data_IF_829600457532
#
_entry.id   IF_829600457532
#
_cell.length_a   1.000
_cell.length_b   1.000
_cell.length_c   1.000
_cell.angle_alpha   90.00
_cell.angle_beta   90.00
_cell.angle_gamma   90.00
#
_symmetry.space_group_name_H-M   'P 1'
#
loop_
_entity.id
_entity.type
_entity.pdbx_description
1 polymer ?
#
# COMPACT_ATOMS: atom_id res chain seq x y z
N UNK A 1 -9.84 -45.67 -9.43
CA UNK A 1 -9.10 -44.42 -10.21
C UNK A 1 -10.47 -43.65 -11.18
N UNK A 2 -9.90 -42.39 -10.43
CA UNK A 2 -9.98 -41.49 -10.61
C UNK A 2 -9.33 -40.22 -10.05
N UNK A 3 -7.94 -39.76 -11.06
CA UNK A 3 -7.24 -39.02 -11.31
C UNK A 3 -8.42 -37.72 -11.36
N UNK A 4 -8.41 -36.41 -10.34
CA UNK A 4 -8.74 -34.87 -10.55
C UNK A 4 -7.46 -34.57 -10.56
N UNK A 5 -7.07 -34.30 -11.87
CA UNK A 5 -6.04 -33.40 -12.34
C UNK A 5 -6.64 -32.05 -11.40
N UNK A 6 -5.65 -31.34 -10.90
CA UNK A 6 -6.04 -30.23 -10.67
C UNK A 6 -5.20 -29.40 -11.91
N UNK A 7 -5.93 -29.00 -12.83
CA UNK A 7 -5.36 -28.33 -13.95
C UNK A 7 -5.23 -26.85 -13.32
N UNK A 8 -4.15 -26.16 -13.00
CA UNK A 8 -3.34 -25.34 -13.07
C UNK A 8 -3.52 -24.60 -13.68
N UNK A 9 -4.19 -23.56 -13.50
CA UNK A 9 -5.04 -22.10 -14.40
C UNK A 9 -3.77 -21.36 -14.26
N UNK A 10 -2.38 -21.30 -14.78
CA UNK A 10 -1.81 -20.77 -15.43
C UNK A 10 -1.99 -19.39 -15.91
N UNK A 11 -2.80 -18.70 -16.08
CA UNK A 11 -2.63 -17.18 -16.63
C UNK A 11 -3.39 -16.23 -16.27
N UNK A 12 -2.82 -15.91 -14.80
CA UNK A 12 -3.13 -14.41 -14.75
C UNK A 12 -1.43 -13.55 -15.10
N UNK A 13 -2.21 -12.65 -16.02
CA UNK A 13 -1.14 -12.11 -16.72
C UNK A 13 -1.10 -10.45 -16.30
N UNK A 14 0.62 -10.73 -15.13
CA UNK A 14 0.89 -10.00 -14.00
C UNK A 14 1.07 -8.13 -14.65
N UNK A 15 0.76 -8.35 -15.91
CA UNK A 15 0.90 -7.25 -16.92
C UNK A 15 0.19 -5.96 -16.50
N UNK A 16 -0.06 -5.21 -15.93
CA UNK A 16 -0.39 -4.40 -15.48
C UNK A 16 -0.42 -2.92 -15.74
N UNK A 17 0.01 -2.61 -17.01
CA UNK A 17 0.79 -1.04 -17.76
C UNK A 17 -0.10 0.51 -16.58
N UNK A 18 0.81 1.25 -16.29
CA UNK A 18 0.47 2.56 -16.15
C UNK A 18 0.11 3.61 -16.63
N UNK A 19 -1.43 4.04 -16.62
CA UNK A 19 -1.64 4.77 -17.58
C UNK A 19 -1.45 5.97 -17.77
N UNK A 20 -1.42 6.62 -19.03
CA UNK A 20 -0.05 7.90 -19.28
C UNK A 20 -0.83 9.12 -18.18
N UNK A 21 -2.09 9.34 -18.06
CA UNK A 21 -2.73 10.50 -17.40
C UNK A 21 -2.30 10.52 -16.05
N UNK A 22 -2.03 8.94 -15.44
CA UNK A 22 -1.58 8.94 -14.02
C UNK A 22 -0.15 9.28 -13.72
N UNK A 23 0.69 8.80 -14.79
CA UNK A 23 1.82 9.14 -14.66
C UNK A 23 2.64 10.40 -14.85
N UNK A 24 2.29 10.47 -15.66
CA UNK A 24 3.04 12.69 -16.97
C UNK A 24 2.60 13.28 -15.72
N UNK A 25 2.07 13.64 -15.03
CA UNK A 25 2.26 14.41 -13.85
C UNK A 25 3.36 14.53 -13.29
N UNK A 26 4.05 13.08 -12.59
CA UNK A 26 4.59 12.63 -11.70
C UNK A 26 6.01 13.05 -12.86
N UNK A 27 6.08 12.66 -13.70
CA UNK A 27 7.18 12.47 -14.63
C UNK A 27 7.50 14.23 -15.05
N UNK A 28 6.67 14.94 -14.76
CA UNK A 28 7.18 16.46 -15.38
C UNK A 28 7.64 17.42 -14.13
N UNK A 29 7.41 16.80 -13.02
CA UNK A 29 7.69 17.07 -11.62
C UNK A 29 8.98 16.37 -11.24
N UNK A 30 9.46 15.75 -12.01
CA UNK A 30 11.39 15.01 -11.52
C UNK A 30 11.68 15.32 -13.17
N UNK A 31 11.19 16.29 -13.84
CA UNK A 31 12.16 16.47 -15.07
C UNK A 31 12.29 15.28 -15.83
N UNK A 32 11.54 14.16 -16.23
CA UNK A 32 11.42 12.97 -16.89
C UNK A 32 11.70 11.80 -16.60
N UNK A 33 11.38 11.00 -16.19
CA UNK A 33 11.63 9.25 -15.47
C UNK A 33 13.17 8.86 -16.86
N UNK A 34 14.26 8.55 -16.04
CA UNK A 34 15.34 7.90 -16.60
C UNK A 34 15.36 6.85 -17.02
N UNK A 35 14.47 5.80 -16.15
CA UNK A 35 14.41 3.94 -16.29
C UNK A 35 12.92 3.64 -15.60
N UNK A 36 12.54 2.86 -16.43
CA UNK A 36 11.52 1.66 -15.78
C UNK A 36 11.86 0.56 -16.44
N UNK A 37 12.36 -0.13 -15.61
CA UNK A 37 12.92 -1.36 -15.70
C UNK A 37 12.11 -2.85 -15.24
N UNK A 38 10.41 -2.67 -15.13
CA UNK A 38 9.59 -3.52 -15.32
C UNK A 38 8.34 -3.07 -16.04
N UNK A 39 8.94 -2.85 -17.38
CA UNK A 39 8.47 -1.81 -18.83
C UNK A 39 7.36 -3.21 -18.93
N UNK A 40 6.96 -3.03 -20.18
CA UNK A 40 6.03 -3.94 -21.04
C UNK A 40 4.82 -4.01 -21.13
N UNK A 41 3.85 -3.61 -19.85
CA UNK A 41 2.53 -3.61 -20.27
C UNK A 41 1.87 -2.22 -20.63
N UNK A 42 2.27 -0.68 -20.36
CA UNK A 42 2.09 0.47 -20.47
C UNK A 42 1.64 0.38 -22.47
N UNK A 43 0.67 0.95 -22.29
CA UNK A 43 0.38 1.98 -23.88
C UNK A 43 1.75 2.59 -24.50
N UNK A 44 1.97 3.38 -23.67
CA UNK A 44 3.17 4.39 -24.14
C UNK A 44 4.54 4.21 -23.06
N UNK A 45 5.86 4.65 -23.59
CA UNK A 45 6.93 4.55 -22.78
C UNK A 45 6.80 5.64 -21.65
N UNK A 46 7.49 5.20 -20.58
CA UNK A 46 7.05 5.85 -19.08
C UNK A 46 8.82 6.71 -18.82
N UNK A 47 9.41 6.11 -19.50
CA UNK A 47 10.76 6.34 -19.35
C UNK A 47 11.87 6.58 -20.24
N UNK A 48 12.75 6.85 -20.16
CA UNK A 48 13.92 7.13 -21.74
C UNK A 48 14.51 6.21 -21.89
N UNK A 49 15.20 5.16 -20.97
CA UNK A 49 15.53 4.08 -20.93
C UNK A 49 14.53 2.52 -20.27
N UNK A 50 14.23 1.89 -21.26
CA UNK A 50 13.63 0.57 -20.66
C UNK A 50 14.03 -0.89 -20.82
N UNK A 51 13.02 -1.42 -19.08
CA UNK A 51 13.83 -3.04 -19.58
C UNK A 51 12.41 -4.20 -19.61
N UNK A 52 12.22 -4.63 -20.73
CA UNK A 52 11.13 -5.85 -20.62
C UNK A 52 11.60 -6.65 -19.62
N UNK A 53 10.30 -7.99 -19.54
CA UNK A 53 10.22 -9.13 -18.92
C UNK A 53 11.57 -9.70 -20.14
N UNK A 54 12.05 -9.76 -21.53
CA UNK A 54 13.01 -9.96 -21.86
C UNK A 54 14.11 -10.04 -21.59
N UNK A 55 14.45 -8.36 -20.93
CA UNK A 55 16.01 -8.11 -20.54
C UNK A 55 15.98 -8.54 -19.18
N UNK A 56 15.14 -8.93 -18.59
CA UNK A 56 15.43 -9.55 -17.32
C UNK A 56 15.76 -8.13 -16.43
N UNK A 57 14.85 -6.96 -15.94
CA UNK A 57 15.17 -5.47 -15.39
C UNK A 57 15.71 -6.04 -14.03
N UNK A 58 15.45 -7.10 -13.08
CA UNK A 58 16.68 -7.34 -11.76
C UNK A 58 17.98 -7.44 -12.04
N UNK A 59 17.36 -7.92 -12.95
CA UNK A 59 19.40 -8.47 -13.61
C UNK A 59 20.37 -7.02 -14.09
N UNK A 60 19.82 -5.87 -14.26
CA UNK A 60 20.51 -4.97 -15.01
C UNK A 60 20.15 -3.70 -13.74
N UNK A 61 21.92 -2.87 -14.09
CA UNK A 61 21.92 -1.89 -13.67
C UNK A 61 20.80 -0.52 -13.34
N UNK A 62 20.47 0.16 -12.61
CA UNK A 62 20.37 1.23 -12.76
C UNK A 62 19.96 2.62 -12.38
N UNK A 63 20.03 3.29 -12.44
CA UNK A 63 20.22 4.75 -12.52
C UNK A 63 19.47 6.03 -12.80
N UNK A 64 19.72 6.71 -12.13
CA UNK A 64 19.12 8.29 -12.27
C UNK A 64 17.23 8.56 -11.67
N UNK A 65 16.54 8.85 -12.37
CA UNK A 65 14.60 9.25 -11.83
C UNK A 65 14.64 7.82 -12.19
N UNK A 66 13.82 6.72 -11.47
CA UNK A 66 13.06 5.64 -11.86
C UNK A 66 12.02 5.90 -11.73
N UNK A 67 10.90 5.06 -12.09
CA UNK A 67 9.70 4.21 -12.48
C UNK A 67 9.61 3.29 -11.92
N UNK A 68 8.99 2.98 -11.32
CA UNK A 68 8.92 0.81 -11.33
C UNK A 68 7.23 1.20 -10.87
N UNK A 69 6.58 0.12 -11.74
CA UNK A 69 5.46 -0.56 -11.72
C UNK A 69 5.80 -2.10 -11.65
N UNK A 70 5.81 -3.14 -10.69
CA UNK A 70 6.49 -4.17 -10.52
C UNK A 70 5.54 -5.08 -10.98
N UNK A 71 6.13 -6.37 -11.52
CA UNK A 71 4.87 -7.48 -11.47
C UNK A 71 4.64 -7.87 -10.16
N UNK A 72 3.04 -7.81 -9.78
CA UNK A 72 2.79 -7.85 -8.06
C UNK A 72 2.64 -8.83 -7.63
N UNK A 73 3.15 -10.08 -7.63
CA UNK A 73 3.32 -11.25 -7.50
C UNK A 73 5.08 -11.48 -6.66
N UNK A 74 5.99 -10.50 -7.84
CA UNK A 74 7.04 -10.69 -7.42
C UNK A 74 7.44 -9.64 -6.72
N UNK A 75 6.77 -8.24 -6.44
CA UNK A 75 7.08 -6.73 -6.14
C UNK A 75 7.85 -6.83 -4.82
N UNK A 76 8.23 -7.95 -3.24
CA UNK A 76 8.96 -8.12 -3.00
C UNK A 76 10.45 -7.54 -3.13
N UNK A 77 11.04 -8.57 -4.44
CA UNK A 77 12.33 -8.23 -4.88
C UNK A 77 12.59 -7.27 -5.27
N UNK A 78 11.42 -6.36 -6.39
CA UNK A 78 11.57 -4.85 -7.00
C UNK A 78 12.13 -4.26 -5.59
N UNK A 79 11.08 -3.46 -5.02
CA UNK A 79 11.35 -2.85 -3.89
C UNK A 79 12.75 -3.31 -3.42
N UNK A 80 13.04 -4.14 -2.86
CA UNK A 80 14.06 -4.39 -2.46
C UNK A 80 15.66 -4.14 -3.09
N UNK A 81 15.48 -4.05 -4.46
CA UNK A 81 16.43 -3.67 -5.69
C UNK A 81 16.39 -2.01 -5.79
N UNK A 82 15.14 -1.62 -5.74
CA UNK A 82 15.00 -0.13 -5.58
C UNK A 82 15.83 0.51 -4.10
N UNK A 83 15.45 0.19 -3.25
CA UNK A 83 15.98 0.16 -2.39
C UNK A 83 17.15 0.26 -1.72
N UNK A 84 17.92 -0.87 -2.39
CA UNK A 84 19.21 -1.17 -2.65
C UNK A 84 20.16 -0.28 -3.52
N UNK A 85 19.30 0.27 -4.46
CA UNK A 85 20.23 1.07 -5.82
C UNK A 85 20.22 2.54 -5.33
N UNK A 86 19.03 2.58 -4.59
CA UNK A 86 18.82 4.16 -4.03
C UNK A 86 20.11 4.35 -2.94
N UNK A 87 20.40 3.44 -1.79
CA UNK A 87 21.49 3.47 -0.89
C UNK A 87 22.56 2.98 -0.87
N UNK A 88 23.23 2.69 -2.44
CA UNK A 88 24.14 2.25 -3.58
C UNK A 88 24.54 4.18 -4.01
N UNK A 89 23.64 5.00 -3.90
CA UNK A 89 23.58 6.07 -4.57
C UNK A 89 23.80 6.09 -6.53
N UNK A 90 23.40 4.46 -7.08
CA UNK A 90 22.90 4.63 -8.41
C UNK A 90 21.78 5.16 -8.83
N UNK A 91 20.85 5.34 -8.05
CA UNK A 91 19.67 5.67 -8.42
C UNK A 91 19.32 7.07 -7.33
N UNK A 92 19.15 8.48 -7.84
CA UNK A 92 18.58 9.18 -7.00
C UNK A 92 17.09 9.66 -6.00
N UNK A 93 16.62 8.65 -7.65
CA UNK A 93 14.59 9.13 -6.86
C UNK A 93 14.19 7.52 -7.49
N UNK A 94 13.42 6.93 -6.71
CA UNK A 94 12.69 5.88 -7.65
C UNK A 94 11.58 6.14 -6.72
N UNK A 95 10.32 5.78 -7.88
CA UNK A 95 9.08 5.94 -7.28
C UNK A 95 8.16 4.69 -7.81
N UNK A 96 7.87 4.30 -6.91
CA UNK A 96 7.34 2.54 -6.71
C UNK A 96 5.71 2.45 -6.31
N UNK A 97 4.87 2.19 -7.07
CA UNK A 97 3.45 2.09 -7.52
C UNK A 97 3.53 0.41 -7.08
N UNK A 98 2.87 0.64 -5.69
CA UNK A 98 2.57 -0.99 -5.44
C UNK A 98 0.69 -1.01 -4.73
N UNK A 99 0.52 -2.15 -4.46
CA UNK A 99 -1.06 -2.01 -4.09
C UNK A 99 -0.70 -2.10 -2.36
N UNK A 100 -1.59 -1.16 -1.95
CA UNK A 100 -1.87 -1.01 -0.97
C UNK A 100 -2.38 -2.44 0.46
N UNK A 101 -1.17 -3.18 0.98
CA UNK A 101 -1.38 -4.14 1.17
C UNK A 101 -0.57 -3.69 2.97
N UNK A 102 -1.02 -3.31 3.78
CA UNK A 102 -0.51 -2.68 5.25
C UNK A 102 -0.19 -3.78 6.41
N UNK A 103 -0.67 -5.05 5.73
CA UNK A 103 -0.62 -6.17 7.03
C UNK A 103 0.21 -6.92 6.35
N UNK A 104 0.90 -6.56 5.27
CA UNK A 104 2.56 -7.47 4.80
C UNK A 104 3.92 -7.39 5.21
N UNK A 105 4.55 -8.25 5.20
CA UNK A 105 6.28 -7.60 5.91
C UNK A 105 6.74 -6.82 4.86
N UNK A 106 6.65 -6.80 3.38
CA UNK A 106 6.71 -5.70 2.69
C UNK A 106 6.83 -4.64 3.06
N UNK A 107 5.40 -4.13 3.29
CA UNK A 107 4.73 -3.06 3.43
C UNK A 107 5.65 -2.77 5.47
N UNK A 108 5.79 -3.40 5.92
CA UNK A 108 6.49 -2.79 7.11
C UNK A 108 8.02 -3.34 7.00
N UNK A 109 8.65 -3.87 6.55
CA UNK A 109 9.88 -3.88 6.44
C UNK A 109 10.70 -3.41 5.32
N UNK A 110 9.68 -2.64 4.47
CA UNK A 110 10.70 -1.82 2.99
C UNK A 110 9.74 -0.39 2.83
N UNK A 111 8.54 -0.78 2.49
CA UNK A 111 7.62 0.12 2.41
C UNK A 111 7.86 1.31 3.20
N UNK A 112 7.57 1.03 4.42
CA UNK A 112 7.79 2.37 5.53
C UNK A 112 8.81 2.60 6.05
N UNK A 113 9.93 2.78 5.33
CA UNK A 113 11.39 3.19 5.31
C UNK A 113 11.53 4.02 3.73
N UNK A 114 10.43 4.39 2.90
CA UNK A 114 9.88 5.09 1.89
C UNK A 114 10.45 6.52 2.66
N UNK A 115 11.18 7.64 1.82
CA UNK A 115 11.18 9.04 2.11
C UNK A 115 9.93 9.60 2.17
N UNK A 116 8.81 9.17 1.40
CA UNK A 116 7.35 9.36 1.25
C UNK A 116 6.35 8.39 1.03
N UNK A 117 5.31 8.51 1.43
CA UNK A 117 4.33 7.52 0.84
C UNK A 117 2.72 8.24 0.38
N UNK A 118 2.28 7.95 -0.94
CA UNK A 118 1.29 8.09 -1.22
C UNK A 118 0.37 7.34 -1.10
N UNK A 119 -0.90 7.58 -0.42
CA UNK A 119 -1.97 6.80 -0.70
C UNK A 119 -3.03 7.59 -1.90
N UNK A 120 -3.07 6.75 -3.29
CA UNK A 120 -3.40 7.30 -4.12
C UNK A 120 -5.26 7.67 -3.67
N UNK A 121 -6.10 8.54 -4.42
CA UNK A 121 -7.46 8.41 -4.14
C UNK A 121 -7.68 7.52 -5.61
N UNK A 122 -9.06 6.90 -4.82
CA UNK A 122 -9.44 6.10 -6.15
C UNK A 122 -8.74 5.00 -6.35
N UNK A 123 -9.41 4.03 -7.52
CA UNK A 123 -9.04 3.32 -8.45
C UNK A 123 -8.26 3.38 -9.42
N UNK A 124 -6.93 3.26 -9.42
CA UNK A 124 -6.24 3.31 -10.97
C UNK A 124 -6.61 2.06 -12.16
N UNK A 125 -7.46 2.52 -13.20
CA UNK A 125 -7.48 1.71 -14.32
C UNK A 125 -6.20 1.71 -14.96
N UNK A 126 -5.63 0.67 -14.60
CA UNK A 126 -4.33 0.01 -15.81
C UNK A 126 -4.78 -0.06 -16.87
N UNK A 127 -3.15 0.04 -17.97
CA UNK A 127 -3.15 -0.86 -19.31
C UNK A 127 -3.10 -2.41 -18.88
N UNK A 128 -3.39 -2.34 -20.49
CA UNK A 128 -3.06 -3.77 -20.31
C UNK A 128 -3.27 -5.40 -20.22
N UNK A 129 -4.43 -5.13 -18.84
CA UNK A 129 -5.29 -6.10 -18.52
C UNK A 129 -6.42 -6.51 -18.63
N UNK A 130 -6.86 -8.03 -18.47
CA UNK A 130 -8.11 -8.71 -19.05
C UNK A 130 -8.99 -7.69 -18.18
N UNK A 131 -8.96 -7.97 -17.29
CA UNK A 131 -9.57 -7.17 -16.06
C UNK A 131 -8.81 -6.69 -15.13
N UNK A 132 -9.59 -4.77 -14.85
CA UNK A 132 -8.45 -4.55 -13.72
C UNK A 132 -8.63 -4.42 -12.67
N UNK A 133 -7.26 -4.44 -11.67
CA UNK A 133 -7.24 -5.00 -9.86
C UNK A 133 -8.25 -4.59 -9.42
N UNK A 134 -8.84 -4.92 -8.51
CA UNK A 134 -9.34 -4.80 -7.26
C UNK A 134 -8.89 -4.31 -6.04
N UNK A 135 -7.82 -3.91 -6.08
CA UNK A 135 -6.97 -2.75 -4.74
C UNK A 135 -6.72 -1.58 -4.73
N UNK A 136 -6.56 -0.84 -3.86
CA UNK A 136 -5.91 0.40 -3.44
C UNK A 136 -4.76 0.69 -4.16
N UNK A 137 -4.10 1.61 -4.34
CA UNK A 137 -2.45 1.59 -4.74
C UNK A 137 -1.97 2.87 -4.09
N UNK A 138 -0.99 2.88 -3.94
CA UNK A 138 0.27 3.65 -3.28
C UNK A 138 1.62 3.81 -3.89
N UNK A 139 1.96 5.17 -4.23
CA UNK A 139 3.37 5.26 -4.25
C UNK A 139 4.03 5.60 -3.35
N UNK A 140 5.13 4.38 -2.98
CA UNK A 140 6.41 4.90 -2.09
C UNK A 140 8.18 5.53 -3.49
N UNK A 141 8.12 6.75 -2.01
CA UNK A 141 9.32 7.11 -2.89
C UNK A 141 10.72 6.97 -2.04
N UNK A 142 11.54 6.21 -2.69
CA UNK A 142 13.17 6.04 -2.11
C UNK A 142 13.57 7.20 -2.76
N UNK A 143 14.73 7.44 -1.38
CA UNK A 143 16.01 8.73 -2.17
C UNK A 143 15.36 10.02 -1.67
N UNK A 144 15.95 10.81 -2.86
CA UNK A 144 14.90 12.42 -2.74
C UNK A 144 13.45 12.33 -2.92
N UNK A 145 13.09 13.17 -2.52
CA UNK A 145 11.79 13.59 -2.58
C UNK A 145 11.55 15.01 -2.70
N UNK A 146 11.80 15.47 -4.15
CA UNK A 146 11.38 16.86 -4.28
C UNK A 146 10.11 17.63 -4.08
N UNK A 147 10.09 18.82 -3.93
CA UNK A 147 8.93 19.29 -3.39
C UNK A 147 7.44 19.46 -4.71
N UNK A 148 8.45 19.66 -5.79
CA UNK A 148 7.63 19.78 -6.68
C UNK A 148 6.84 18.06 -6.85
N UNK A 149 8.19 16.81 -6.64
CA UNK A 149 7.28 15.28 -6.61
C UNK A 149 6.03 15.63 -5.25
N UNK A 150 6.25 16.11 -4.21
CA UNK A 150 5.51 16.26 -3.26
C UNK A 150 4.13 16.59 -3.82
N UNK A 151 4.33 18.03 -4.34
CA UNK A 151 3.23 18.22 -4.71
C UNK A 151 2.07 17.90 -5.98
N UNK A 152 2.90 17.28 -6.58
CA UNK A 152 2.86 15.91 -7.99
C UNK A 152 1.82 14.88 -7.10
N UNK A 153 2.06 14.23 -6.05
CA UNK A 153 1.72 12.95 -5.38
C UNK A 153 0.58 13.59 -4.27
N UNK A 154 0.26 14.34 -3.61
CA UNK A 154 -0.53 15.05 -3.23
C UNK A 154 -1.70 15.44 -3.94
N UNK A 155 -1.49 15.95 -5.36
CA UNK A 155 -2.78 15.96 -6.59
C UNK A 155 -3.56 14.39 -6.67
N UNK A 156 -2.83 13.62 -6.55
CA UNK A 156 -2.79 11.95 -6.46
C UNK A 156 -3.77 11.45 -5.03
N UNK A 157 -3.39 11.82 -4.07
CA UNK A 157 -4.01 11.24 -2.95
C UNK A 157 -3.11 11.64 -1.81
N UNK A 158 -3.54 11.49 -0.51
CA UNK A 158 -2.15 11.53 0.51
C UNK A 158 -1.42 11.22 0.58
N UNK A 159 -0.51 12.51 1.31
CA UNK A 159 0.96 12.35 1.57
C UNK A 159 1.46 12.32 2.29
N UNK A 160 2.48 11.32 2.61
CA UNK A 160 3.45 11.33 3.70
C UNK A 160 4.70 11.13 3.78
N UNK A 161 5.38 12.12 4.70
CA UNK A 161 6.79 12.16 4.72
C UNK A 161 7.08 11.08 5.97
N UNK A 162 8.21 10.69 5.58
CA UNK A 162 8.84 9.70 6.56
C UNK A 162 10.02 10.57 7.77
N UNK A 163 10.00 11.33 8.68
CA UNK A 163 10.94 11.72 9.17
C UNK A 163 11.70 11.03 10.07
N UNK A 164 11.01 9.93 10.64
CA UNK A 164 11.44 8.86 11.63
C UNK A 164 10.54 8.10 12.17
N UNK A 165 11.10 6.64 12.01
CA UNK A 165 10.32 5.41 12.29
C UNK A 165 10.42 5.15 13.90
N UNK A 166 9.84 4.53 14.56
CA UNK A 166 9.90 4.64 15.82
C UNK A 166 10.65 3.20 16.14
N UNK A 167 12.41 3.01 16.59
CA UNK A 167 13.03 1.97 16.86
C UNK A 167 12.29 1.87 18.49
N UNK A 168 11.81 0.15 18.51
CA UNK A 168 11.77 -0.51 20.17
C UNK A 168 13.13 -0.08 20.54
N UNK A 169 13.18 0.77 22.06
CA UNK A 169 13.58 0.79 22.85
C UNK A 169 14.60 -0.19 23.30
N UNK A 170 15.82 -0.69 22.93
CA UNK A 170 16.23 -2.26 23.56
C UNK A 170 16.04 -2.40 24.52
N UNK A 171 15.15 -3.68 25.77
CA UNK A 171 15.67 -3.59 26.96
C UNK A 171 16.52 -4.39 27.09
N UNK A 172 17.97 -3.30 27.53
CA UNK A 172 18.47 -3.85 28.45
C UNK A 172 18.30 -4.93 29.49
N UNK A 173 19.05 -6.24 28.93
CA UNK A 173 18.56 -7.64 29.36
C UNK A 173 19.00 -7.43 30.79
N UNK A 174 18.22 -7.18 31.53
CA UNK A 174 17.99 -7.75 32.96
C UNK A 174 17.57 -9.69 33.03
N UNK A 175 18.80 -10.59 33.01
CA UNK A 175 18.34 -11.58 32.98
C UNK A 175 17.47 -12.07 34.08
N UNK A 176 15.93 -12.73 33.83
CA UNK A 176 15.34 -13.52 34.61
C UNK A 176 14.37 -14.37 33.38
N UNK A 177 14.92 -15.79 33.29
CA UNK A 177 14.09 -16.69 32.77
C UNK A 177 12.83 -16.99 32.71
N UNK A 178 12.09 -17.43 31.85
CA UNK A 178 10.58 -17.96 31.55
C UNK A 178 10.08 -17.41 30.19
N UNK A 179 10.09 -18.20 29.22
CA UNK A 179 9.91 -17.95 28.04
C UNK A 179 8.16 -17.40 27.58
N UNK A 180 8.10 -16.65 26.71
CA UNK A 180 7.13 -15.93 25.93
C UNK A 180 7.06 -16.89 25.13
N UNK A 181 5.37 -17.68 24.72
CA UNK A 181 5.09 -18.19 23.74
C UNK A 181 5.37 -17.68 21.81
N UNK A 182 5.54 -17.85 21.23
CA UNK A 182 6.00 -16.97 20.08
C UNK A 182 4.29 -16.88 19.54
N UNK A 183 3.18 -17.33 19.98
CA UNK A 183 1.83 -16.70 19.34
C UNK A 183 1.70 -15.85 19.95
N UNK A 184 1.74 -15.85 21.22
CA UNK A 184 0.94 -14.63 22.31
C UNK A 184 1.89 -13.50 21.50
N UNK A 185 3.34 -13.35 21.22
CA UNK A 185 3.74 -12.35 20.12
C UNK A 185 2.99 -12.07 18.54
N UNK A 186 2.84 -13.02 17.99
CA UNK A 186 2.29 -12.85 16.42
C UNK A 186 0.75 -11.93 16.91
N UNK A 187 0.09 -12.53 18.01
CA UNK A 187 -1.16 -11.99 18.33
C UNK A 187 -0.81 -10.22 19.07
N UNK A 188 -0.17 -10.12 19.39
CA UNK A 188 0.43 -8.70 19.45
C UNK A 188 0.44 -7.87 18.46
N UNK A 189 1.49 -8.74 17.41
CA UNK A 189 1.37 -7.87 16.25
C UNK A 189 0.08 -7.77 15.59
N UNK A 190 -0.69 -8.89 15.73
CA UNK A 190 -2.03 -8.45 14.62
C UNK A 190 -2.68 -7.70 14.73
N UNK A 191 -2.94 -7.26 16.67
CA UNK A 191 -4.28 -6.19 17.22
C UNK A 191 -3.11 -4.97 17.36
N UNK A 192 -1.85 -4.83 17.33
CA UNK A 192 -1.03 -3.32 16.98
C UNK A 192 -1.69 -3.32 15.35
N UNK A 193 -1.58 -3.71 14.54
CA UNK A 193 -2.46 -3.61 13.01
C UNK A 193 -3.06 -3.55 12.69
N UNK A 194 -4.19 -4.26 13.33
CA UNK A 194 -5.50 -3.77 13.25
C UNK A 194 -6.06 -2.25 14.30
N UNK A 195 -5.40 -2.10 15.11
CA UNK A 195 -5.48 -0.67 16.19
C UNK A 195 -5.24 0.59 15.24
N UNK A 196 -3.78 0.11 14.03
CA UNK A 196 -3.33 0.88 13.63
C UNK A 196 -4.47 1.36 12.79
N UNK A 197 -4.61 0.25 11.54
CA UNK A 197 -5.66 0.50 10.73
C UNK A 197 -7.28 1.00 10.94
N UNK A 198 -7.28 0.79 12.07
CA UNK A 198 -8.38 1.60 13.09
C UNK A 198 -8.15 3.40 12.58
N UNK A 199 -7.17 3.67 13.42
CA UNK A 199 -7.04 4.74 13.93
C UNK A 199 -6.29 5.54 12.76
N UNK A 200 -5.76 4.90 11.40
CA UNK A 200 -6.00 5.56 9.79
C UNK A 200 -7.51 5.77 9.54
N UNK A 201 -8.09 4.86 9.73
CA UNK A 201 -9.42 4.94 9.05
C UNK A 201 -10.32 6.05 9.43
N UNK A 202 -10.11 5.96 11.24
CA UNK A 202 -10.77 7.23 12.21
C UNK A 202 -10.39 8.97 11.28
N UNK A 203 -8.90 9.01 11.55
CA UNK A 203 -7.94 10.26 11.06
C UNK A 203 -9.09 10.26 9.45
N UNK A 204 -8.65 9.55 8.28
CA UNK A 204 -9.66 9.85 7.16
C UNK A 204 -11.08 10.23 7.20
N UNK A 205 -11.98 9.66 8.56
CA UNK A 205 -13.36 9.79 8.07
C UNK A 205 -13.10 11.39 8.73
N UNK A 206 -12.46 12.03 9.93
CA UNK A 206 -12.46 13.03 10.26
C UNK A 206 -12.22 14.35 9.46
N UNK A 207 -11.02 14.00 8.58
CA UNK A 207 -10.65 14.59 7.54
C UNK A 207 -12.18 14.99 6.52
N UNK A 208 -12.79 14.32 6.12
CA UNK A 208 -13.72 13.83 5.38
C UNK A 208 -15.29 14.43 5.77
N UNK A 209 -15.05 14.70 6.93
CA UNK A 209 -16.07 15.69 8.25
C UNK A 209 -16.10 16.35 8.40
N UNK A 210 -14.31 17.22 9.00
CA UNK A 210 -14.00 18.70 8.42
C UNK A 210 -14.56 19.11 7.11
N UNK A 211 -14.02 18.43 5.92
CA UNK A 211 -14.43 18.99 4.73
C UNK A 211 -15.80 18.87 4.57
N UNK A 212 -16.92 18.09 4.83
CA UNK A 212 -18.23 17.97 4.55
C UNK A 212 -18.66 19.52 5.70
N UNK A 213 -18.06 19.73 6.93
CA UNK A 213 -18.40 20.72 7.27
C UNK A 213 -18.35 21.95 7.22
N UNK A 214 -16.85 22.23 6.30
CA UNK A 214 -16.44 22.97 5.57
C UNK A 214 -17.39 23.29 4.25
N UNK A 215 -18.52 22.21 3.93
CA UNK A 215 -19.00 22.60 2.27
C UNK A 215 -20.10 23.70 2.09
N UNK A 216 -19.95 24.68 1.78
CA UNK A 216 -21.18 25.66 1.47
C UNK A 216 -22.36 25.75 1.27
N UNK A 217 -22.60 23.68 0.52
CA UNK A 217 -23.93 23.41 0.31
C UNK A 217 -24.26 21.47 0.64
N UNK A 218 -24.20 21.46 1.90
CA UNK A 218 -24.07 20.09 2.10
C UNK A 218 -25.15 19.01 1.83
N UNK A 219 -24.77 18.07 1.24
CA UNK A 219 -25.76 16.69 0.44
C UNK A 219 -26.08 16.27 2.13
N UNK A 220 -27.76 16.10 2.27
CA UNK A 220 -28.48 15.27 2.90
C UNK A 220 -28.40 13.68 2.91
N UNK A 221 -27.62 13.57 1.76
CA UNK A 221 -27.79 12.07 1.51
C UNK A 221 -26.42 11.09 2.02
N UNK A 222 -25.91 11.69 2.87
CA UNK A 222 -24.53 10.98 3.48
C UNK A 222 -25.03 9.95 4.24
N UNK A 223 -24.37 8.63 3.16
CA UNK A 223 -24.18 7.36 3.88
C UNK A 223 -24.07 6.82 5.27
N UNK A 224 -25.17 6.13 6.14
CA UNK A 224 -24.95 6.24 7.19
C UNK A 224 -23.52 4.75 7.59
N UNK A 225 -23.08 5.38 8.87
CA UNK A 225 -21.27 4.76 9.91
C UNK A 225 -22.03 3.31 9.27
N UNK A 226 -23.15 2.97 9.63
CA UNK A 226 -23.28 1.48 9.51
C UNK A 226 -23.36 0.85 8.13
N UNK A 227 -23.46 1.24 7.17
CA UNK A 227 -23.45 1.22 5.66
C UNK A 227 -21.85 1.02 5.51
N UNK A 228 -20.46 2.30 5.92
CA UNK A 228 -20.02 2.00 5.61
C UNK A 228 -18.75 0.93 6.41
N UNK A 229 -19.03 0.54 7.31
CA UNK A 229 -18.63 -0.75 8.42
C UNK A 229 -18.87 -2.19 7.72
N UNK A 230 -20.45 -2.19 7.09
CA UNK A 230 -20.68 -3.26 6.50
C UNK A 230 -20.03 -3.25 5.63
N UNK A 231 -19.70 -2.34 4.36
CA UNK A 231 -18.73 -2.70 3.37
C UNK A 231 -17.58 -2.79 3.57
N UNK A 232 -16.74 -2.75 4.64
CA UNK A 232 -15.41 -2.97 5.02
C UNK A 232 -15.45 -4.72 5.60
N UNK A 233 -16.56 -4.84 6.00
CA UNK A 233 -16.36 -5.91 6.71
C UNK A 233 -17.04 -7.12 5.41
N UNK A 234 -17.65 -6.82 3.89
CA UNK A 234 -18.03 -7.37 3.02
C UNK A 234 -16.13 -7.80 1.96
N UNK A 235 -15.85 -6.27 2.45
CA UNK A 235 -14.86 -6.09 1.54
C UNK A 235 -13.54 -7.31 2.17
N UNK A 236 -13.73 -7.17 3.35
CA UNK A 236 -12.56 -8.91 4.22
C UNK A 236 -13.16 -10.11 3.85
N UNK A 237 -14.72 -10.39 3.89
CA UNK A 237 -15.26 -11.68 3.24
C UNK A 237 -14.88 -12.53 2.06
N UNK A 238 -14.81 -11.13 1.40
CA UNK A 238 -14.30 -11.54 -0.05
C UNK A 238 -13.15 -11.64 -0.58
N UNK A 239 -12.19 -11.29 0.25
CA UNK A 239 -10.63 -11.03 0.57
C UNK A 239 -10.18 -12.63 0.96
N UNK A 240 -10.84 -13.24 1.84
CA UNK A 240 -10.69 -14.40 2.80
C UNK A 240 -11.34 -16.05 2.56
N UNK A 241 -12.17 -15.65 1.59
CA UNK A 241 -13.06 -17.14 1.02
C UNK A 241 -13.80 -17.92 1.64
N UNK A 242 -14.09 -17.30 2.44
CA UNK A 242 -15.01 -17.94 3.25
C UNK A 242 -16.22 -17.12 4.12
N UNK A 243 -17.42 -17.81 4.26
CA UNK A 243 -18.54 -17.30 4.93
C UNK A 243 -17.89 -16.20 6.40
N UNK A 244 -18.29 -15.32 6.52
CA UNK A 244 -18.35 -14.52 8.23
C UNK A 244 -19.32 -14.72 8.53
N UNK A 245 -20.18 -15.25 8.08
CA UNK A 245 -21.57 -15.96 9.40
C UNK A 245 -20.89 -15.98 10.59
N UNK A 246 -20.86 -15.29 11.33
CA UNK A 246 -20.54 -15.74 12.40
C UNK A 246 -19.82 -14.76 13.60
N UNK A 247 -19.29 -14.01 12.74
CA UNK A 247 -18.35 -13.16 13.71
C UNK A 247 -19.55 -11.39 14.13
N UNK A 248 -19.88 -11.96 15.45
CA UNK A 248 -20.21 -10.62 15.97
C UNK A 248 -19.42 -9.77 16.30
N UNK A 249 -19.61 -8.42 15.86
CA UNK A 249 -18.47 -7.55 16.42
C UNK A 249 -19.15 -6.83 17.31
N UNK A 250 -18.43 -6.53 18.35
CA UNK A 250 -18.97 -5.77 19.56
C UNK A 250 -18.22 -4.71 19.65
N UNK A 251 -19.20 -3.53 19.41
CA UNK A 251 -18.45 -2.15 18.85
C UNK A 251 -17.98 -1.54 20.16
N UNK A 252 -16.87 -1.38 20.33
CA UNK A 252 -16.59 -0.45 21.36
C UNK A 252 -17.27 0.42 22.25
N UNK A 253 -18.75 1.13 21.38
CA UNK A 253 -19.67 1.50 22.15
C UNK A 253 -20.01 1.11 23.28
N UNK A 254 -20.25 0.05 23.33
CA UNK A 254 -21.55 -0.94 24.16
C UNK A 254 -20.41 -1.80 25.18
N UNK A 255 -19.44 -1.83 25.30
CA UNK A 255 -18.15 -1.93 26.41
C UNK A 255 -17.68 -0.58 27.12
N UNK A 256 -18.58 0.44 26.86
CA UNK A 256 -17.94 1.73 27.41
C UNK A 256 -19.54 1.91 28.27
N UNK A 257 -20.86 1.17 28.07
CA UNK A 257 -21.71 1.12 28.87
C UNK A 257 -22.18 0.13 30.14
N UNK A 258 -21.13 -0.78 29.71
CA UNK A 258 -20.79 -1.62 31.25
C UNK A 258 -20.15 -1.38 32.09
N UNK A 259 -19.43 -0.16 31.97
CA UNK A 259 -17.98 0.17 32.94
C UNK A 259 -18.41 1.13 33.77
N UNK A 260 -19.95 1.91 34.00
CA UNK A 260 -20.46 2.85 34.37
C UNK A 260 -21.16 2.52 35.72
N UNK A 261 -21.88 1.33 36.10
CA UNK A 261 -22.52 0.60 37.10
C UNK A 261 -21.50 -0.23 38.14
N UNK A 262 -20.61 0.03 39.19
CA UNK A 262 -20.48 -0.19 40.26
C UNK A 262 -20.36 0.63 41.18
N UNK A 263 -20.40 1.03 41.85
CA UNK A 263 -20.39 1.89 42.52
C UNK A 263 -20.44 1.16 44.07
#
# INVERSE_FOLDING_TARGET
MSLFSHEFHEDSSDEFGTPAEFHRPLADAVGGFDLDPASGAESQPLASTRFTKEDDGLSKEWFGTVWLNPPFSEKTRWVRKARAEVAEGNVETAVVLLPVDTSTKLFHDHVTDATAICFVEGRLSFDGGDRNPNFGTLLAVFGEASDDLLDALDRKGSVFRVDAKHERAEQQELVTDGGRDRDDDLKRIADALELQNALLLQLVQDRRRDAARNDPNPDHSASSDRTTATDVVDAYGDLYGGSVAGWEFDPVSDRVESMGDER
#
